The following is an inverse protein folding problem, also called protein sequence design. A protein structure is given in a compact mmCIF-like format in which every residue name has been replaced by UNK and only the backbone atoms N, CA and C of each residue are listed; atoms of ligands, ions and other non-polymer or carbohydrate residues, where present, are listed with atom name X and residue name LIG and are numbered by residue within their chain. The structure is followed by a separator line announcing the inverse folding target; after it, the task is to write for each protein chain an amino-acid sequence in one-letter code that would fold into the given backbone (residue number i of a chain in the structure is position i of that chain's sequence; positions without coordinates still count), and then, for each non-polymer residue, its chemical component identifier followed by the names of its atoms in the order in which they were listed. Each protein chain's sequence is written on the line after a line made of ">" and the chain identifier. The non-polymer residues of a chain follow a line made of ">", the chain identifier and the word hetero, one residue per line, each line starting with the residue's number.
data_IF_695311243178
#
_entry.id   IF_695311243178
#
_cell.length_a   1.000
_cell.length_b   1.000
_cell.length_c   1.000
_cell.angle_alpha   90.00
_cell.angle_beta   90.00
_cell.angle_gamma   90.00
#
_symmetry.space_group_name_H-M   'P 1'
#
loop_
_entity.id
_entity.type
_entity.pdbx_description
1 polymer ?
#
# COMPACT_ATOMS: atom_id res chain seq x y z
N UNK A 1 -7.90 0.13 -17.06
CA UNK A 1 -8.55 0.85 -15.99
C UNK A 1 -9.03 2.20 -16.49
N UNK A 2 -9.93 3.04 -16.07
CA UNK A 2 -10.70 4.36 -16.40
C UNK A 2 -10.07 5.40 -15.73
N UNK A 3 -9.64 6.51 -15.79
CA UNK A 3 -9.50 8.05 -15.33
C UNK A 3 -10.75 8.76 -15.59
N UNK A 4 -11.37 8.89 -14.21
CA UNK A 4 -12.50 10.47 -14.56
C UNK A 4 -12.15 11.26 -13.87
N UNK A 5 -12.23 12.63 -14.53
CA UNK A 5 -11.57 13.31 -14.44
C UNK A 5 -12.69 14.09 -13.43
N UNK A 6 -12.78 15.22 -12.28
CA UNK A 6 -13.80 15.60 -11.85
C UNK A 6 -13.24 17.09 -11.40
N UNK A 7 -14.33 18.00 -11.36
CA UNK A 7 -14.06 19.64 -10.68
C UNK A 7 -12.81 19.37 -9.02
N UNK A 8 -11.49 20.18 -9.12
CA UNK A 8 -10.45 19.67 -8.72
C UNK A 8 -9.95 18.36 -8.71
N UNK A 9 -10.52 17.67 -8.86
CA UNK A 9 -9.99 16.23 -8.97
C UNK A 9 -10.02 15.28 -9.63
N UNK A 10 -9.65 13.94 -9.25
CA UNK A 10 -10.04 12.86 -10.24
C UNK A 10 -10.26 11.65 -9.25
N UNK A 11 -10.96 10.33 -10.04
CA UNK A 11 -11.22 9.02 -9.82
C UNK A 11 -10.56 8.02 -10.86
N UNK A 12 -10.27 7.15 -10.64
CA UNK A 12 -9.34 5.68 -10.79
C UNK A 12 -10.16 4.72 -10.30
N UNK A 13 -10.91 3.81 -11.90
CA UNK A 13 -11.76 2.42 -11.37
C UNK A 13 -10.93 1.87 -12.39
N UNK A 14 -11.08 0.29 -11.47
CA UNK A 14 -10.36 -0.62 -11.91
C UNK A 14 -11.94 -1.76 -12.39
N UNK A 15 -12.04 -2.03 -13.20
CA UNK A 15 -13.66 -2.97 -13.69
C UNK A 15 -14.28 -1.93 -13.46
N UNK A 16 -15.59 -2.48 -12.56
CA UNK A 16 -16.37 -1.30 -11.83
C UNK A 16 -16.39 -1.01 -10.65
N UNK A 17 -15.38 -1.04 -10.07
CA UNK A 17 -14.76 -0.83 -8.26
C UNK A 17 -14.20 0.89 -8.68
N UNK A 18 -14.63 1.23 -7.86
CA UNK A 18 -14.08 2.87 -7.69
C UNK A 18 -13.09 2.50 -6.82
N UNK A 19 -11.82 2.77 -7.11
CA UNK A 19 -10.44 2.49 -6.24
C UNK A 19 -10.04 4.09 -5.68
N UNK A 20 -9.70 4.70 -6.32
CA UNK A 20 -8.93 6.40 -5.70
C UNK A 20 -9.71 7.24 -6.21
N UNK A 21 -10.55 8.37 -5.28
CA UNK A 21 -11.19 9.19 -5.30
C UNK A 21 -10.52 10.41 -4.81
N UNK A 22 -9.49 11.28 -5.83
CA UNK A 22 -8.84 12.13 -5.21
C UNK A 22 -9.06 13.53 -4.86
N UNK A 23 -9.32 14.39 -4.00
CA UNK A 23 -9.84 16.14 -4.57
C UNK A 23 -9.52 16.71 -3.61
N UNK A 24 -8.88 18.12 -3.43
CA UNK A 24 -8.50 18.72 -2.95
C UNK A 24 -8.75 18.97 -1.49
N UNK A 25 -10.16 18.45 -0.89
CA UNK A 25 -10.69 18.44 0.43
C UNK A 25 -10.66 17.23 1.00
N UNK A 26 -10.29 16.14 0.05
CA UNK A 26 -10.29 14.48 0.59
C UNK A 26 -9.27 13.88 -0.19
N UNK A 27 -7.89 14.83 0.17
CA UNK A 27 -6.39 13.68 -0.45
C UNK A 27 -6.57 12.49 0.60
N UNK A 28 -5.83 11.71 -1.27
CA UNK A 28 -5.69 10.40 -1.23
C UNK A 28 -4.32 9.94 -1.40
N UNK A 29 -3.29 11.08 -1.15
CA UNK A 29 -1.94 10.96 -2.21
C UNK A 29 -1.33 11.81 -0.83
N UNK A 30 -0.41 11.58 -0.20
CA UNK A 30 0.86 11.69 1.06
C UNK A 30 1.73 11.50 0.51
N UNK A 31 3.02 12.86 0.84
CA UNK A 31 3.95 12.52 0.60
C UNK A 31 4.93 12.86 2.12
N UNK A 32 6.03 12.51 2.31
CA UNK A 32 7.00 13.19 2.82
C UNK A 32 8.12 12.60 3.15
N UNK A 33 8.56 12.79 4.46
CA UNK A 33 10.23 12.41 4.77
C UNK A 33 10.26 11.67 5.54
N UNK A 34 10.96 10.46 5.76
CA UNK A 34 10.90 10.04 7.10
C UNK A 34 12.86 9.40 7.22
N UNK A 35 13.05 9.05 7.91
CA UNK A 35 14.48 8.58 8.59
C UNK A 35 14.46 7.69 9.32
N UNK A 36 14.03 5.99 8.43
CA UNK A 36 14.60 4.74 9.28
C UNK A 36 15.58 4.15 9.96
N UNK A 37 14.80 3.45 11.12
CA UNK A 37 16.02 2.38 11.77
C UNK A 37 15.05 1.04 11.78
N UNK A 38 16.33 0.34 11.79
CA UNK A 38 16.28 -1.02 12.02
C UNK A 38 16.63 -1.73 12.99
N UNK A 39 16.19 -2.04 13.75
CA UNK A 39 17.03 -2.62 14.90
C UNK A 39 16.79 -4.22 15.15
N UNK A 40 17.80 -4.88 14.25
CA UNK A 40 18.29 -6.75 13.99
C UNK A 40 18.59 -7.33 15.09
N UNK A 41 18.12 -8.43 15.74
CA UNK A 41 18.49 -9.30 16.67
C UNK A 41 18.05 -10.83 16.07
N UNK A 42 19.22 -11.56 14.96
CA UNK A 42 19.17 -12.91 14.92
C UNK A 42 17.81 -13.15 14.07
N UNK A 43 17.61 -12.50 13.03
CA UNK A 43 16.25 -12.28 12.14
C UNK A 43 15.32 -11.61 12.54
N UNK A 44 15.12 -11.35 13.79
CA UNK A 44 13.83 -10.26 14.40
C UNK A 44 14.27 -9.02 13.86
N UNK A 45 13.28 -8.20 13.49
CA UNK A 45 13.36 -6.51 13.22
C UNK A 45 12.12 -6.14 13.58
N UNK A 46 12.95 -4.62 13.98
CA UNK A 46 12.01 -3.45 14.67
C UNK A 46 12.13 -2.62 13.73
N UNK A 47 11.29 -2.48 13.15
CA UNK A 47 11.48 -1.32 11.73
C UNK A 47 10.78 0.01 12.40
N UNK A 48 11.21 0.85 12.33
CA UNK A 48 10.45 1.99 12.45
C UNK A 48 11.00 3.78 12.16
N UNK A 49 10.63 4.89 11.77
CA UNK A 49 11.07 6.20 11.54
C UNK A 49 11.41 6.95 13.27
N UNK A 50 12.18 7.13 12.88
CA UNK A 50 12.78 8.34 13.89
C UNK A 50 11.90 9.53 13.97
N UNK A 51 12.06 10.08 12.80
CA UNK A 51 11.37 11.43 12.37
C UNK A 51 10.50 11.08 10.99
N UNK A 52 9.44 11.36 10.75
CA UNK A 52 8.40 11.06 9.87
C UNK A 52 8.10 13.24 9.64
N UNK A 53 7.81 13.07 8.60
CA UNK A 53 6.52 14.78 7.89
C UNK A 53 5.74 13.87 7.22
N UNK A 54 4.56 14.08 7.29
CA UNK A 54 3.53 13.63 6.43
C UNK A 54 2.67 14.80 5.54
N UNK A 55 2.27 15.07 4.55
CA UNK A 55 2.07 16.12 4.13
C UNK A 55 0.89 15.53 2.62
N UNK A 56 -0.23 15.83 2.54
CA UNK A 56 -1.46 15.62 1.75
C UNK A 56 -0.91 16.79 0.90
N UNK A 57 -1.08 15.73 -0.28
CA UNK A 57 -1.04 16.42 -2.17
C UNK A 57 -2.22 17.07 -2.44
N UNK A 58 -2.82 18.28 -2.43
CA UNK A 58 -3.90 18.93 -2.42
C UNK A 58 -4.06 19.40 -3.63
N UNK A 59 -3.28 19.62 -4.56
CA UNK A 59 -3.39 20.09 -6.24
C UNK A 59 -3.31 19.06 -7.45
N UNK A 60 -4.04 18.62 -7.94
CA UNK A 60 -3.60 17.33 -9.50
C UNK A 60 -3.62 18.63 -10.49
N UNK A 61 -2.75 18.24 -11.67
CA UNK A 61 -2.81 18.69 -13.19
C UNK A 61 -2.72 16.92 -13.56
N UNK A 62 -3.74 17.18 -15.02
CA UNK A 62 -4.14 15.88 -15.61
C UNK A 62 -3.69 16.10 -16.87
N UNK A 63 -2.83 15.38 -17.88
CA UNK A 63 -2.59 15.46 -19.10
C UNK A 63 -3.38 13.75 -19.02
N UNK A 64 -4.11 13.77 -20.17
CA UNK A 64 -4.85 12.27 -20.86
C UNK A 64 -5.26 12.29 -22.17
N UNK A 65 -4.71 11.37 -22.38
CA UNK A 65 -5.16 10.74 -23.37
C UNK A 65 -5.74 9.64 -23.48
N UNK A 66 -6.23 8.56 -24.65
CA UNK A 66 -7.02 7.73 -24.49
C UNK A 66 -6.21 6.55 -23.96
N UNK A 67 -5.01 6.05 -24.21
CA UNK A 67 -4.39 4.68 -23.99
C UNK A 67 -3.51 5.73 -22.16
N UNK A 68 -3.26 6.29 -22.16
CA UNK A 68 -2.68 7.06 -21.15
C UNK A 68 -2.50 8.55 -20.32
N UNK A 69 -2.45 8.13 -19.36
CA UNK A 69 -2.68 9.49 -18.42
C UNK A 69 -1.19 9.97 -17.39
N UNK A 70 -0.79 11.27 -16.95
CA UNK A 70 0.19 11.48 -16.55
C UNK A 70 -0.96 12.44 -15.61
N UNK A 71 -0.48 12.42 -14.37
CA UNK A 71 -1.04 13.23 -12.92
C UNK A 71 0.33 13.58 -12.33
N UNK A 72 0.63 14.96 -12.00
CA UNK A 72 0.97 15.44 -11.59
C UNK A 72 0.60 15.86 -9.80
N UNK A 73 0.66 16.00 -9.46
CA UNK A 73 0.60 15.92 -7.39
C UNK A 73 1.54 17.03 -6.65
N UNK A 74 1.08 17.88 -5.89
CA UNK A 74 1.62 18.78 -5.25
C UNK A 74 0.63 18.96 -3.69
N UNK A 75 1.75 19.79 -3.10
CA UNK A 75 1.02 20.32 -1.78
C UNK A 75 0.82 21.61 -1.78
N UNK A 76 1.01 22.47 -2.43
CA UNK A 76 0.85 23.79 -3.10
C UNK A 76 0.73 24.33 -4.10
N UNK A 77 -0.17 24.91 -4.54
CA UNK A 77 -0.34 25.30 -5.97
C UNK A 77 0.91 26.02 -7.04
N UNK A 78 2.24 25.74 -6.21
CA UNK A 78 3.41 26.18 -6.96
C UNK A 78 3.20 25.14 -8.26
N UNK A 79 4.16 26.03 -8.99
CA UNK A 79 4.63 25.10 -10.46
C UNK A 79 5.41 24.10 -9.43
N UNK A 80 6.17 23.71 -9.03
CA UNK A 80 6.93 22.51 -8.52
C UNK A 80 5.76 21.50 -8.28
N UNK A 81 6.07 20.26 -8.75
CA UNK A 81 5.08 19.11 -8.77
C UNK A 81 6.15 17.94 -7.37
N UNK A 82 5.40 17.36 -6.65
CA UNK A 82 6.07 16.82 -5.72
C UNK A 82 6.15 14.91 -5.54
N UNK A 83 5.01 14.69 -6.55
CA UNK A 83 4.85 13.31 -7.01
C UNK A 83 3.84 13.22 -8.67
N UNK A 84 4.57 12.53 -9.16
CA UNK A 84 4.00 12.12 -10.64
C UNK A 84 3.87 10.60 -10.85
N UNK A 85 2.56 10.39 -11.39
CA UNK A 85 1.97 9.02 -11.47
C UNK A 85 1.95 9.19 -13.42
N UNK A 86 2.39 8.19 -13.70
CA UNK A 86 2.03 7.61 -15.07
C UNK A 86 0.94 6.71 -14.75
N UNK A 87 -0.39 6.78 -15.90
CA UNK A 87 -1.04 5.36 -16.18
C UNK A 87 -1.01 4.96 -17.30
N UNK A 88 -1.00 3.79 -17.42
CA UNK A 88 -1.04 2.95 -18.48
C UNK A 88 -2.60 1.93 -18.48
N UNK A 89 -3.21 2.93 -18.99
CA UNK A 89 -5.17 2.26 -19.04
C UNK A 89 -4.99 0.92 -19.68
N UNK A 90 -4.29 0.42 -20.67
CA UNK A 90 -4.18 -1.02 -20.77
C UNK A 90 -3.89 -2.07 -19.90
N UNK A 91 -2.72 -1.78 -19.93
CA UNK A 91 -1.84 -2.72 -18.83
C UNK A 91 -2.67 -2.22 -17.42
N UNK A 92 -3.67 -1.56 -16.96
CA UNK A 92 -3.73 -1.45 -15.47
C UNK A 92 -2.67 -1.07 -14.67
N UNK A 93 -1.96 -0.25 -14.92
CA UNK A 93 -0.43 -0.31 -14.67
C UNK A 93 -0.33 1.55 -13.75
N UNK A 94 0.18 1.58 -12.63
CA UNK A 94 0.57 2.66 -12.82
C UNK A 94 2.02 3.12 -12.23
N UNK A 95 2.47 3.94 -12.83
CA UNK A 95 4.19 3.77 -12.12
C UNK A 95 3.79 5.43 -11.33
N UNK A 96 4.95 5.35 -10.18
CA UNK A 96 4.73 6.10 -8.89
C UNK A 96 6.13 7.03 -9.16
N UNK A 97 6.16 8.11 -8.90
CA UNK A 97 7.64 9.11 -8.73
C UNK A 97 7.23 9.70 -8.21
N UNK A 98 8.26 9.97 -6.81
CA UNK A 98 8.40 11.20 -5.83
C UNK A 98 9.32 11.76 -6.55
N UNK A 99 9.18 12.58 -7.05
CA UNK A 99 10.00 14.52 -7.94
C UNK A 99 10.75 14.77 -7.30
N UNK A 100 9.93 15.56 -6.03
CA UNK A 100 11.06 16.31 -4.95
C UNK A 100 12.03 15.40 -3.99
N UNK A 101 13.04 15.96 -3.99
CA UNK A 101 14.08 15.30 -3.67
C UNK A 101 14.09 15.21 -1.90
N UNK A 102 13.16 15.85 -1.26
CA UNK A 102 13.18 16.03 -0.29
C UNK A 102 12.24 14.59 0.60
N UNK A 103 11.63 14.56 -0.22
CA UNK A 103 10.59 13.38 0.44
C UNK A 103 11.07 11.56 -0.09
N UNK A 104 10.97 10.87 0.64
CA UNK A 104 10.95 9.36 0.73
C UNK A 104 10.53 8.62 0.83
N UNK A 105 9.31 9.26 0.97
CA UNK A 105 7.72 8.50 1.57
C UNK A 105 6.12 8.85 0.80
N UNK A 106 5.58 7.69 0.48
CA UNK A 106 4.43 7.93 -0.08
C UNK A 106 3.15 7.25 1.02
N UNK A 107 2.18 7.67 0.97
CA UNK A 107 1.16 7.26 1.24
C UNK A 107 0.01 7.48 0.87
N UNK A 108 -0.41 6.18 -0.15
CA UNK A 108 -1.86 6.16 -0.71
C UNK A 108 -3.56 5.52 -0.25
N UNK A 109 -4.26 6.30 -0.29
CA UNK A 109 -5.37 5.98 0.72
C UNK A 109 -6.69 5.51 -0.80
N UNK A 110 -7.00 4.33 -0.28
CA UNK A 110 -8.05 3.47 -1.75
C UNK A 110 -9.32 3.71 -0.98
N UNK A 111 -10.43 3.84 -1.38
CA UNK A 111 -11.55 3.42 -0.79
C UNK A 111 -12.12 2.28 -0.23
N UNK A 112 -12.58 2.20 0.17
CA UNK A 112 -13.02 0.94 1.13
C UNK A 112 -14.59 1.01 1.15
N UNK A 113 -14.96 -0.28 1.54
CA UNK A 113 -16.85 -0.09 1.83
C UNK A 113 -16.66 -0.97 3.16
N UNK A 114 -17.62 -0.88 3.90
CA UNK A 114 -18.25 -1.50 5.29
C UNK A 114 -18.13 -2.79 4.98
N UNK A 115 -17.76 -4.05 5.92
CA UNK A 115 -17.74 -5.22 5.01
C UNK A 115 -16.86 -5.93 3.86
N UNK A 116 -15.67 -4.90 3.58
CA UNK A 116 -14.74 -5.25 2.66
C UNK A 116 -14.13 -6.22 3.36
N UNK A 117 -13.81 -7.16 2.83
CA UNK A 117 -13.12 -8.09 3.27
C UNK A 117 -11.17 -8.40 2.53
N UNK A 118 -10.46 -8.44 2.68
CA UNK A 118 -9.06 -8.54 1.63
C UNK A 118 -8.15 -9.46 2.25
N UNK A 119 -7.10 -10.01 1.42
CA UNK A 119 -6.51 -11.18 1.59
C UNK A 119 -5.07 -10.95 1.39
N UNK A 120 -4.71 -11.75 1.36
CA UNK A 120 -2.76 -12.09 0.82
C UNK A 120 -1.85 -11.28 1.73
N UNK A 121 -1.24 -10.09 1.61
CA UNK A 121 -0.19 -9.97 2.51
C UNK A 121 1.19 -10.73 2.30
N UNK A 122 0.90 -12.10 1.16
CA UNK A 122 1.73 -13.05 1.46
C UNK A 122 1.11 -14.54 2.01
N UNK A 123 2.65 -14.62 2.84
CA UNK A 123 1.75 -15.65 3.55
C UNK A 123 1.48 -15.30 5.30
N UNK A 124 0.21 -15.21 5.54
CA UNK A 124 -0.03 -15.03 6.90
C UNK A 124 -0.67 -15.57 7.60
N UNK A 125 -0.34 -15.90 9.08
CA UNK A 125 -0.26 -17.21 9.72
C UNK A 125 -1.52 -17.24 10.75
N UNK A 126 -1.68 -15.76 11.24
CA UNK A 126 -2.75 -15.91 12.37
C UNK A 126 -4.32 -14.98 11.70
N UNK A 127 -4.45 -14.21 10.66
CA UNK A 127 -5.53 -13.83 10.11
C UNK A 127 -5.77 -14.10 8.38
N UNK A 128 -6.93 -14.43 7.80
CA UNK A 128 -6.89 -14.89 6.58
C UNK A 128 -7.11 -13.59 6.30
N UNK A 129 -8.54 -13.02 6.88
CA UNK A 129 -8.97 -11.54 6.32
C UNK A 129 -8.34 -10.63 7.18
N UNK A 130 -7.52 -9.85 6.65
CA UNK A 130 -6.87 -8.70 6.87
C UNK A 130 -7.18 -7.46 7.37
N UNK A 131 -8.84 -7.49 7.02
CA UNK A 131 -9.61 -6.19 7.49
C UNK A 131 -9.41 -5.78 8.74
N UNK A 132 -9.28 -4.34 9.22
CA UNK A 132 -8.84 -4.26 10.78
C UNK A 132 -8.01 -4.11 11.14
N UNK A 133 -6.70 -4.60 10.23
CA UNK A 133 -5.46 -4.63 10.86
C UNK A 133 -4.24 -4.11 9.71
N UNK A 134 -3.23 -3.86 10.31
CA UNK A 134 -1.93 -3.59 9.53
C UNK A 134 -0.79 -4.39 10.04
N UNK A 135 -0.63 -4.45 8.62
CA UNK A 135 0.66 -5.33 8.06
C UNK A 135 1.73 -5.13 7.09
N UNK A 136 3.05 -5.03 8.46
CA UNK A 136 4.15 -4.73 7.10
C UNK A 136 4.76 -5.55 6.73
N UNK A 137 5.14 -4.83 5.64
CA UNK A 137 5.52 -5.98 4.79
C UNK A 137 7.31 -6.03 4.46
N UNK A 138 8.16 -6.95 5.69
CA UNK A 138 9.17 -7.15 6.07
C UNK A 138 9.35 -8.56 6.34
N UNK A 139 10.52 -9.15 5.49
CA UNK A 139 10.63 -10.62 5.80
C UNK A 139 11.73 -10.68 7.12
N UNK A 140 11.06 -11.48 8.30
CA UNK A 140 11.30 -11.74 9.23
C UNK A 140 11.31 -12.87 9.59
N UNK A 141 11.68 -13.65 11.06
CA UNK A 141 11.60 -14.08 11.79
C UNK A 141 10.00 -14.29 12.33
N UNK A 142 9.17 -15.26 12.12
CA UNK A 142 8.02 -15.44 12.41
C UNK A 142 6.99 -14.56 13.76
N UNK A 143 8.28 -15.19 14.85
CA UNK A 143 8.43 -15.18 16.05
C UNK A 143 7.29 -16.61 16.56
N UNK A 144 8.34 -16.51 18.38
CA UNK A 144 7.77 -17.97 18.85
C UNK A 144 6.71 -17.47 19.34
N UNK A 145 5.44 -18.38 19.50
CA UNK A 145 4.45 -17.66 20.57
C UNK A 145 3.04 -16.71 19.74
N UNK A 146 3.89 -15.81 19.27
CA UNK A 146 3.36 -14.68 18.35
C UNK A 146 2.25 -13.70 18.46
N UNK A 147 1.87 -14.40 19.79
CA UNK A 147 0.53 -13.70 20.75
C UNK A 147 1.47 -13.10 22.00
N UNK A 148 1.26 -11.40 22.03
CA UNK A 148 1.99 -10.97 23.32
C UNK A 148 1.37 -11.31 24.29
N UNK A 149 -0.06 -11.71 24.68
CA UNK A 149 -0.64 -12.08 25.82
C UNK A 149 0.11 -13.22 26.26
N UNK A 150 0.31 -14.17 25.36
CA UNK A 150 0.52 -15.52 25.67
C UNK A 150 2.19 -15.43 26.47
N UNK A 151 2.34 -16.57 27.81
CA UNK A 151 2.96 -16.64 28.30
C UNK A 151 4.63 -16.91 27.57
N UNK A 152 4.39 -17.87 26.18
CA UNK A 152 4.83 -18.70 25.77
C UNK A 152 5.68 -17.23 24.52
N UNK A 153 5.07 -16.64 24.51
CA UNK A 153 5.55 -15.21 23.56
C UNK A 153 6.37 -13.98 24.06
N UNK A 154 5.69 -13.89 25.50
CA UNK A 154 6.99 -12.89 26.77
C UNK A 154 8.21 -13.22 26.73
N UNK A 155 7.87 -14.95 26.53
CA UNK A 155 9.50 -15.52 27.27
C UNK A 155 10.13 -15.29 26.02
N UNK A 156 10.26 -15.49 24.76
CA UNK A 156 10.63 -15.45 24.26
C UNK A 156 11.38 -14.31 23.65
N UNK A 157 10.23 -13.14 23.84
CA UNK A 157 10.47 -11.73 23.64
C UNK A 157 12.02 -11.83 24.75
N UNK A 158 11.52 -11.82 26.03
CA UNK A 158 12.65 -11.43 26.76
C UNK A 158 14.35 -12.07 26.75
N UNK A 159 13.78 -13.23 26.42
CA UNK A 159 14.94 -13.80 26.38
C UNK A 159 15.95 -13.44 24.76
N UNK A 160 15.17 -13.51 23.66
CA UNK A 160 15.69 -13.13 22.40
C UNK A 160 14.64 -12.58 21.74
N UNK A 161 13.95 -11.41 21.65
CA UNK A 161 13.68 -10.40 21.17
C UNK A 161 12.43 -11.51 19.76
N UNK A 162 12.30 -12.27 20.29
CA UNK A 162 11.41 -13.52 18.83
C UNK A 162 10.43 -14.02 19.56
N UNK A 163 9.47 -13.06 20.25
CA UNK A 163 7.96 -13.22 20.68
C UNK A 163 6.99 -12.97 18.91
N UNK A 164 7.57 -11.82 18.73
CA UNK A 164 6.96 -11.26 17.63
C UNK A 164 5.52 -10.95 17.58
N UNK A 165 4.98 -9.68 16.44
CA UNK A 165 3.65 -9.89 16.32
C UNK A 165 2.95 -10.71 15.58
N UNK A 166 1.47 -10.51 15.85
CA UNK A 166 0.59 -11.80 14.46
C UNK A 166 1.28 -11.41 13.49
N UNK A 167 1.32 -10.74 12.93
CA UNK A 167 1.37 -10.16 11.34
C UNK A 167 2.80 -10.78 11.09
N UNK A 168 4.03 -10.81 11.97
CA UNK A 168 5.35 -11.40 11.41
C UNK A 168 4.95 -12.48 10.77
N UNK A 169 6.12 -12.56 9.47
CA UNK A 169 5.94 -13.93 8.20
C UNK A 169 7.35 -14.07 7.61
N UNK A 170 7.72 -14.99 7.72
CA UNK A 170 8.95 -15.33 6.28
C UNK A 170 8.89 -15.01 4.82
N UNK A 171 7.59 -14.95 4.82
CA UNK A 171 7.12 -14.44 3.26
C UNK A 171 6.14 -13.36 2.98
N UNK A 172 6.50 -12.30 3.66
CA UNK A 172 5.37 -11.39 3.39
C UNK A 172 5.66 -10.69 1.51
N UNK A 173 4.66 -10.41 1.15
CA UNK A 173 3.86 -10.05 -0.31
C UNK A 173 3.52 -8.68 -0.31
N UNK A 174 3.51 -8.04 -0.73
CA UNK A 174 2.83 -6.49 -1.19
C UNK A 174 1.39 -6.60 -2.10
N UNK A 175 0.95 -7.63 -1.91
CA UNK A 175 -0.26 -8.31 -2.71
C UNK A 175 -1.60 -8.59 -2.05
N UNK A 176 -2.52 -7.78 -2.59
CA UNK A 176 -4.01 -8.11 -1.83
C UNK A 176 -5.06 -8.32 -2.54
N UNK A 177 -5.86 -9.04 -2.48
CA UNK A 177 -7.52 -9.32 -2.96
C UNK A 177 -8.39 -8.69 -1.98
N UNK A 178 -9.15 -8.27 -2.77
CA UNK A 178 -10.37 -7.23 -2.12
C UNK A 178 -11.68 -8.34 -2.86
N UNK A 179 -12.58 -8.48 -1.50
CA UNK A 179 -13.95 -8.81 -1.83
C UNK A 179 -14.73 -7.87 -2.77
N UNK A 180 -14.21 -7.12 -3.03
CA UNK A 180 -14.56 -5.85 -4.21
C UNK A 180 -14.39 -6.13 -6.00
N UNK A 181 -13.47 -7.22 -6.23
CA UNK A 181 -13.20 -7.93 -7.19
C UNK A 181 -12.39 -7.55 -7.84
N UNK A 182 -11.12 -6.53 -7.26
CA UNK A 182 -10.17 -6.33 -7.69
C UNK A 182 -8.75 -6.82 -6.98
N UNK A 183 -7.41 -6.92 -7.41
CA UNK A 183 -6.40 -6.97 -6.92
C UNK A 183 -5.42 -6.36 -6.85
N UNK A 184 -4.25 -5.61 -6.00
CA UNK A 184 -3.52 -4.94 -6.21
C UNK A 184 -1.98 -5.57 -5.77
N UNK A 185 -1.10 -5.09 -6.70
CA UNK A 185 0.18 -5.69 -6.26
C UNK A 185 1.45 -4.21 -6.70
N UNK A 186 2.44 -4.22 -5.16
CA UNK A 186 2.95 -3.03 -5.30
C UNK A 186 4.30 -3.62 -5.87
N UNK A 187 4.90 -3.61 -6.97
CA UNK A 187 5.92 -3.77 -7.59
C UNK A 187 7.37 -2.71 -6.84
N UNK A 188 7.43 -2.85 -5.42
CA UNK A 188 8.78 -2.77 -4.86
C UNK A 188 9.16 -3.63 -4.26
N UNK A 189 9.70 -3.73 -3.35
CA UNK A 189 11.30 -4.57 -2.88
C UNK A 189 11.60 -3.78 -1.45
N UNK A 190 11.12 -2.20 -1.50
CA UNK A 190 11.51 -1.49 -0.18
C UNK A 190 10.40 -1.59 0.66
N UNK A 191 10.98 -1.36 2.19
CA UNK A 191 9.70 -1.44 3.03
C UNK A 191 8.01 -0.39 3.09
N UNK A 192 7.28 -1.26 3.27
CA UNK A 192 6.04 -1.24 2.86
C UNK A 192 5.03 -1.40 3.81
N UNK A 193 4.02 -0.94 4.04
CA UNK A 193 2.53 -1.25 5.00
C UNK A 193 1.57 -1.28 4.35
N UNK A 194 0.71 -2.47 4.67
CA UNK A 194 -0.33 -2.62 3.80
C UNK A 194 -1.58 -2.34 5.49
N UNK A 195 -2.06 -0.73 5.44
CA UNK A 195 -3.02 -0.53 6.38
C UNK A 195 -4.18 -0.96 6.44
N UNK A 196 -5.22 -1.79 6.80
CA UNK A 196 -6.77 -1.70 6.71
C UNK A 196 -7.61 -1.89 7.98
N UNK A 197 -7.30 -0.57 8.90
CA UNK A 197 -7.10 -0.48 10.32
C UNK A 197 -8.83 0.34 9.54
N UNK A 198 -8.50 1.13 8.70
CA UNK A 198 -9.27 2.50 8.89
C UNK A 198 -10.87 1.80 7.69
N UNK A 199 -12.11 2.01 8.54
CA UNK A 199 -13.19 1.98 8.19
C UNK A 199 -13.75 2.18 6.46
N UNK A 200 -12.83 3.40 6.45
CA UNK A 200 -12.94 4.30 5.24
C UNK A 200 -12.43 4.53 4.05
N UNK A 201 -11.32 3.70 4.77
CA UNK A 201 -10.15 3.78 3.64
C UNK A 201 -9.60 3.00 3.85
N UNK A 202 -8.57 1.82 2.86
CA UNK A 202 -7.43 1.20 3.10
C UNK A 202 -5.99 2.04 2.60
N UNK A 203 -4.88 1.97 3.38
CA UNK A 203 -4.12 3.16 3.29
C UNK A 203 -2.84 1.86 2.81
N UNK A 204 -1.99 2.60 1.88
CA UNK A 204 -0.90 1.61 1.23
C UNK A 204 0.29 2.73 1.67
N UNK A 205 1.64 2.56 2.42
CA UNK A 205 2.54 3.06 2.97
C UNK A 205 3.29 2.48 2.48
N UNK A 206 4.44 3.55 1.45
CA UNK A 206 5.90 3.05 1.01
C UNK A 206 6.86 3.75 1.04
N UNK A 207 8.41 2.94 1.56
CA UNK A 207 9.39 3.83 1.74
C UNK A 207 10.25 3.48 0.51
N UNK A 208 9.86 3.99 -0.65
CA UNK A 208 10.02 4.24 -2.43
C UNK A 208 9.81 5.38 -2.53
N UNK A 209 10.89 6.12 -3.81
CA UNK A 209 10.88 7.08 -4.32
C UNK A 209 10.11 6.74 -5.84
N UNK A 210 10.58 5.48 -6.18
CA UNK A 210 9.93 5.31 -7.51
C UNK A 210 10.02 3.55 -7.52
N UNK A 211 8.53 3.09 -7.85
CA UNK A 211 7.44 1.95 -7.73
C UNK A 211 6.32 1.91 -9.20
N UNK A 212 5.78 1.15 -9.18
CA UNK A 212 4.72 0.66 -9.78
C UNK A 212 3.52 0.17 -8.72
N UNK A 213 2.20 0.61 -9.26
CA UNK A 213 1.29 -0.61 -9.09
C UNK A 213 0.58 -1.18 -10.03
N UNK A 214 0.36 -2.67 -10.21
CA UNK A 214 -0.17 -2.90 -10.95
C UNK A 214 -1.45 -3.46 -10.37
N UNK A 215 -2.35 -3.06 -11.08
CA UNK A 215 -3.65 -3.90 -10.87
C UNK A 215 -4.93 -4.76 -11.81
N UNK A 216 -5.37 -5.84 -10.79
CA UNK A 216 -6.28 -6.47 -11.64
C UNK A 216 -7.76 -6.35 -11.34
N UNK A 217 -8.98 -6.33 -12.24
CA UNK A 217 -9.93 -6.61 -12.10
C UNK A 217 -10.41 -8.08 -12.64
N UNK A 218 -11.82 -9.06 -11.59
CA UNK A 218 -12.19 -10.07 -12.36
C UNK A 218 -14.05 -9.54 -12.09
N UNK A 219 -14.82 -10.67 -12.40
CA UNK A 219 -16.09 -10.94 -11.89
C UNK A 219 -15.77 -11.97 -10.57
N UNK A 220 -15.28 -12.27 -10.20
CA UNK A 220 -15.37 -12.91 -8.84
C UNK A 220 -13.97 -13.26 -8.54
N UNK A 221 -13.33 -13.76 -7.39
CA UNK A 221 -12.10 -13.67 -7.04
C UNK A 221 -11.16 -15.12 -7.51
N UNK A 222 -12.22 -16.14 -7.83
CA UNK A 222 -10.90 -16.85 -9.10
C UNK A 222 -10.74 -16.85 -10.11
N UNK A 223 -11.26 -15.63 -10.88
CA UNK A 223 -10.43 -14.32 -11.65
C UNK A 223 -9.32 -13.80 -11.04
N UNK A 224 -9.24 -13.80 -10.60
CA UNK A 224 -7.98 -12.56 -9.93
C UNK A 224 -7.26 -13.71 -9.60
N UNK A 225 -7.55 -14.79 -8.63
CA UNK A 225 -6.38 -15.69 -8.60
C UNK A 225 -5.53 -16.59 -9.77
N UNK A 226 -6.58 -16.75 -10.81
CA UNK A 226 -6.03 -16.70 -12.08
C UNK A 226 -5.05 -16.00 -12.94
N UNK A 227 -5.56 -14.70 -12.82
CA UNK A 227 -5.02 -13.15 -13.40
C UNK A 227 -3.48 -13.54 -12.35
N UNK A 228 -3.58 -13.28 -11.33
CA UNK A 228 -2.42 -13.19 -10.20
C UNK A 228 -0.95 -14.37 -9.83
N UNK A 229 -1.65 -15.83 -10.46
CA UNK A 229 -1.03 -16.66 -10.49
C UNK A 229 -0.11 -16.51 -11.99
N UNK A 230 -1.15 -15.87 -13.51
CA UNK A 230 -0.33 -15.85 -14.24
C UNK A 230 0.89 -15.00 -14.50
N UNK A 231 0.67 -13.42 -13.04
CA UNK A 231 1.73 -12.39 -13.42
C UNK A 231 2.74 -12.78 -12.77
N UNK A 232 2.65 -13.82 -11.25
CA UNK A 232 3.87 -14.50 -10.63
C UNK A 232 4.76 -15.46 -11.21
N UNK A 233 4.12 -16.05 -12.16
CA UNK A 233 4.89 -17.58 -12.42
C UNK A 233 3.69 -18.78 -11.60
#
# INVERSE_FOLDING_TARGET
>A
MKLAIMPNGFEILVGSCSLIRHTSSEPVFFTGRGNPEADFYRGNFKVYDKELTRLPLLYCRIDDNENTATVWLSRTSSAAWDVELLLDKLQNKIDIKIVNPLYNRIWIRLITTAGEAVWGAGEQFSHFNLAGRRFPIWTMEPGVGRDMTSRMAIIAEINGKAGAHETATYYPQPTFISSRNYALHLETTAFGVLDFTAAMFHELEIWDTQFSVQLFSGTCVLDLVKQLAKYFG
#
